data_IF_273631418256
#
_entry.id   IF_273631418256
#
_cell.length_a   1.000
_cell.length_b   1.000
_cell.length_c   1.000
_cell.angle_alpha   90.00
_cell.angle_beta   90.00
_cell.angle_gamma   90.00
#
_symmetry.space_group_name_H-M   'P 1'
#
loop_
_entity.id
_entity.type
_entity.pdbx_description
1 polymer ?
#
# COMPACT_ATOMS: atom_id res chain seq x y z
N UNK A 1 -11.88 -30.55 42.71
CA UNK A 1 -12.63 -30.31 42.46
C UNK A 1 -13.29 -28.35 42.03
N UNK A 2 -12.46 -28.17 40.62
CA UNK A 2 -12.42 -26.65 40.09
C UNK A 2 -13.86 -26.29 39.69
N UNK A 3 -14.22 -24.86 40.57
CA UNK A 3 -15.28 -24.21 40.49
C UNK A 3 -14.91 -23.67 38.69
N UNK A 4 -16.03 -24.41 38.04
CA UNK A 4 -15.98 -24.09 36.62
C UNK A 4 -16.41 -22.05 36.42
N UNK A 5 -15.81 -21.33 36.60
CA UNK A 5 -16.82 -19.94 36.80
C UNK A 5 -17.68 -19.86 35.15
N UNK A 6 -18.86 -20.22 35.43
CA UNK A 6 -20.11 -20.05 34.32
C UNK A 6 -20.34 -17.99 34.07
N UNK A 7 -19.05 -17.81 33.36
CA UNK A 7 -19.49 -16.54 32.67
C UNK A 7 -21.09 -15.95 32.40
N UNK A 8 -21.27 -14.92 32.90
CA UNK A 8 -22.58 -14.65 32.16
C UNK A 8 -22.64 -14.85 30.66
N UNK A 9 -24.75 -15.17 30.65
CA UNK A 9 -24.95 -15.71 28.54
C UNK A 9 -24.16 -14.42 28.05
N UNK A 10 -24.24 -12.70 28.26
CA UNK A 10 -23.92 -12.13 27.87
C UNK A 10 -22.70 -12.00 27.27
N UNK A 11 -21.68 -12.15 28.17
CA UNK A 11 -20.46 -12.25 28.55
C UNK A 11 -19.70 -12.90 27.44
N UNK A 12 -20.53 -14.17 27.30
CA UNK A 12 -20.20 -15.68 26.30
C UNK A 12 -20.55 -15.10 24.48
N UNK A 13 -21.88 -14.29 24.48
CA UNK A 13 -21.83 -14.28 23.18
C UNK A 13 -20.65 -13.29 22.66
N UNK A 14 -20.93 -12.33 23.70
CA UNK A 14 -19.56 -10.97 23.21
C UNK A 14 -18.35 -11.32 23.06
N UNK A 15 -17.68 -12.55 23.60
CA UNK A 15 -16.60 -13.35 23.27
C UNK A 15 -16.97 -14.40 22.23
N UNK A 16 -17.72 -15.16 21.80
CA UNK A 16 -18.03 -15.52 20.36
C UNK A 16 -17.91 -14.47 19.34
N UNK A 17 -18.87 -13.22 19.01
CA UNK A 17 -18.95 -12.75 18.30
C UNK A 17 -17.82 -11.96 18.32
N UNK A 18 -16.94 -11.41 19.21
CA UNK A 18 -15.24 -10.43 18.75
C UNK A 18 -14.44 -11.00 19.01
N UNK A 19 -14.36 -11.94 19.45
CA UNK A 19 -12.72 -13.43 19.61
C UNK A 19 -12.99 -14.27 18.88
N UNK A 20 -13.76 -15.04 18.10
CA UNK A 20 -13.92 -15.85 17.33
C UNK A 20 -14.26 -15.71 15.59
N UNK A 21 -13.88 -16.62 14.94
CA UNK A 21 -14.42 -16.24 13.49
C UNK A 21 -15.82 -16.89 13.16
N UNK A 22 -16.21 -16.43 14.16
CA UNK A 22 -17.74 -16.71 13.68
C UNK A 22 -18.50 -15.81 13.35
N UNK A 23 -18.10 -14.31 14.47
CA UNK A 23 -18.66 -13.21 14.07
C UNK A 23 -17.93 -12.05 13.14
N UNK A 24 -16.89 -12.78 12.23
CA UNK A 24 -16.26 -12.28 11.43
C UNK A 24 -17.20 -11.31 10.38
N UNK A 25 -17.71 -11.70 9.89
CA UNK A 25 -18.39 -11.41 8.91
C UNK A 25 -19.86 -10.44 9.46
N UNK A 26 -20.47 -10.77 10.17
CA UNK A 26 -21.64 -9.78 10.79
C UNK A 26 -21.02 -9.00 11.42
N UNK A 27 -19.83 -8.49 12.14
CA UNK A 27 -19.14 -7.52 12.53
C UNK A 27 -18.23 -6.62 11.67
N UNK A 28 -18.19 -7.05 9.76
CA UNK A 28 -17.09 -6.97 8.91
C UNK A 28 -18.51 -6.33 8.26
N UNK A 29 -19.84 -6.51 8.15
CA UNK A 29 -20.97 -6.04 7.54
C UNK A 29 -21.69 -4.39 8.55
N UNK A 30 -21.13 -4.83 10.03
CA UNK A 30 -22.12 -3.60 10.67
C UNK A 30 -20.70 -2.63 10.69
N UNK A 31 -19.09 -2.93 10.55
CA UNK A 31 -18.35 -2.08 9.85
C UNK A 31 -18.13 -1.43 8.66
N UNK A 32 -18.79 -2.24 7.83
CA UNK A 32 -18.76 -1.15 6.60
C UNK A 32 -19.88 -0.36 6.10
N UNK A 33 -21.12 -0.56 6.93
CA UNK A 33 -22.47 0.62 6.77
C UNK A 33 -22.07 1.63 7.50
N UNK A 34 -21.27 0.98 8.92
CA UNK A 34 -20.86 2.35 9.68
C UNK A 34 -19.82 3.18 9.34
N UNK A 35 -19.41 2.77 8.08
CA UNK A 35 -18.64 3.63 7.31
C UNK A 35 -18.67 4.51 6.35
N UNK A 36 -19.75 3.71 5.63
CA UNK A 36 -20.98 4.26 4.41
C UNK A 36 -21.30 5.59 5.39
N UNK A 37 -21.80 5.51 6.51
CA UNK A 37 -22.94 6.57 7.13
C UNK A 37 -21.63 7.65 7.69
N UNK A 38 -21.12 7.13 8.32
CA UNK A 38 -19.57 7.87 9.02
C UNK A 38 -18.71 8.88 7.55
N UNK A 39 -18.34 7.97 6.96
CA UNK A 39 -17.68 8.87 5.85
C UNK A 39 -18.66 9.70 4.98
N UNK A 40 -19.79 9.31 4.49
CA UNK A 40 -20.67 10.38 4.16
C UNK A 40 -20.99 11.70 4.94
N UNK A 41 -21.37 11.29 6.15
CA UNK A 41 -21.44 12.56 7.24
C UNK A 41 -20.11 13.62 6.76
N UNK A 42 -18.99 12.70 6.60
CA UNK A 42 -17.79 13.74 6.92
C UNK A 42 -17.64 14.16 5.66
N UNK A 43 -18.30 13.62 4.27
CA UNK A 43 -17.85 14.62 3.47
C UNK A 43 -18.72 15.64 2.96
N UNK A 44 -20.14 15.70 4.21
CA UNK A 44 -21.06 16.84 4.06
C UNK A 44 -20.79 17.81 4.77
N UNK A 45 -20.49 17.36 6.39
CA UNK A 45 -20.40 18.23 7.04
C UNK A 45 -18.59 19.13 7.46
N UNK A 46 -17.51 18.68 6.94
CA UNK A 46 -16.41 18.71 6.94
C UNK A 46 -16.02 19.64 5.95
N UNK A 47 -15.36 20.56 6.12
CA UNK A 47 -14.57 21.60 5.05
C UNK A 47 -13.72 20.44 4.50
N UNK A 48 -13.74 20.30 3.20
CA UNK A 48 -12.47 20.12 2.64
C UNK A 48 -11.24 20.77 2.93
N UNK A 49 -9.65 20.40 2.73
CA UNK A 49 -8.53 21.15 3.20
C UNK A 49 -8.02 20.59 1.82
N UNK A 50 -7.60 21.75 1.15
CA UNK A 50 -6.27 20.88 -0.34
C UNK A 50 -5.51 20.99 0.18
N UNK A 51 -4.44 20.50 0.02
CA UNK A 51 -2.80 20.35 0.21
C UNK A 51 -2.48 19.92 -1.63
N UNK A 52 -2.75 19.12 -2.02
CA UNK A 52 -1.81 18.66 -3.39
C UNK A 52 -3.03 18.26 -4.30
N UNK A 53 -3.99 17.61 -4.13
CA UNK A 53 -5.06 17.46 -4.94
C UNK A 53 -5.17 18.33 -6.02
N UNK A 54 -5.31 19.83 -6.09
CA UNK A 54 -4.79 20.73 -7.57
C UNK A 54 -3.72 20.75 -8.14
N UNK A 55 -2.66 20.38 -7.21
CA UNK A 55 -1.44 20.10 -7.68
C UNK A 55 -1.61 19.26 -8.83
N UNK A 56 -2.05 17.42 -7.70
CA UNK A 56 -1.81 16.34 -9.24
C UNK A 56 -2.76 16.81 -10.35
N UNK A 57 -3.48 17.20 -9.98
CA UNK A 57 -4.47 17.80 -11.55
C UNK A 57 -3.44 18.69 -12.07
N UNK A 58 -3.29 19.53 -11.96
CA UNK A 58 -1.84 20.47 -12.91
C UNK A 58 -1.20 20.02 -13.51
N UNK A 59 -0.83 18.76 -12.30
CA UNK A 59 0.46 18.16 -13.09
C UNK A 59 0.13 17.09 -14.29
N UNK A 60 -1.24 16.21 -14.06
CA UNK A 60 -1.56 15.94 -15.03
C UNK A 60 -1.62 16.38 -15.89
N UNK A 61 -2.38 18.06 -15.79
CA UNK A 61 -2.86 18.48 -16.83
C UNK A 61 -1.73 18.87 -17.86
N UNK A 62 -0.23 19.32 -17.38
CA UNK A 62 0.72 19.92 -18.20
C UNK A 62 1.09 18.22 -18.92
N UNK A 63 0.85 16.97 -18.98
CA UNK A 63 0.73 15.85 -19.52
C UNK A 63 -0.24 15.74 -20.65
N UNK A 64 -1.28 16.30 -20.24
CA UNK A 64 -2.53 15.84 -21.13
C UNK A 64 -2.05 17.30 -22.18
N UNK A 65 -1.45 18.18 -21.85
CA UNK A 65 -1.22 19.28 -22.92
C UNK A 65 -0.45 18.83 -23.61
N UNK A 66 0.56 18.18 -23.85
CA UNK A 66 1.80 17.30 -24.65
C UNK A 66 3.19 17.83 -23.50
N UNK A 67 3.32 17.91 -22.67
CA UNK A 67 4.47 18.10 -21.79
C UNK A 67 5.47 16.47 -21.24
N UNK A 68 6.73 15.78 -21.72
CA UNK A 68 7.14 15.16 -21.82
C UNK A 68 8.43 14.96 -21.09
N UNK A 69 8.73 16.41 -21.14
CA UNK A 69 9.83 16.27 -19.81
C UNK A 69 9.91 16.43 -18.84
N UNK A 70 10.15 15.20 -17.81
CA UNK A 70 9.38 15.48 -16.45
C UNK A 70 10.01 15.85 -15.91
N UNK A 71 10.86 16.89 -16.16
CA UNK A 71 11.45 17.97 -15.17
C UNK A 71 10.96 19.23 -15.02
N UNK A 72 10.10 19.17 -16.22
CA UNK A 72 9.08 20.27 -16.07
C UNK A 72 7.90 19.85 -16.01
N UNK A 73 7.40 19.00 -15.23
CA UNK A 73 5.80 18.61 -14.64
C UNK A 73 5.87 19.26 -13.16
N UNK A 74 6.41 20.37 -13.44
CA UNK A 74 5.61 21.58 -12.05
C UNK A 74 5.35 22.80 -12.30
N UNK A 75 4.10 22.90 -11.60
CA UNK A 75 3.16 23.71 -12.29
C UNK A 75 3.06 24.76 -11.45
N UNK A 76 2.89 25.93 -11.77
CA UNK A 76 3.61 27.25 -11.15
C UNK A 76 2.90 27.54 -9.47
N UNK A 77 1.29 27.48 -9.82
CA UNK A 77 0.80 27.30 -8.25
C UNK A 77 0.33 25.92 -7.48
N UNK A 78 1.44 25.33 -7.88
CA UNK A 78 1.54 23.87 -6.98
C UNK A 78 2.15 23.53 -5.83
N UNK A 79 2.59 22.60 -5.26
CA UNK A 79 3.17 22.65 -3.93
C UNK A 79 4.34 21.46 -4.54
N UNK A 80 5.10 21.83 -5.96
CA UNK A 80 5.96 21.55 -6.52
C UNK A 80 6.08 20.42 -7.63
N UNK A 81 7.33 19.74 -8.07
CA UNK A 81 7.40 19.05 -9.18
C UNK A 81 6.70 17.59 -9.04
N UNK A 82 6.49 17.15 -9.57
CA UNK A 82 5.51 15.83 -10.35
C UNK A 82 7.04 15.01 -9.97
N UNK A 83 6.39 14.06 -8.47
CA UNK A 83 7.14 12.96 -7.93
C UNK A 83 7.36 11.84 -7.62
N UNK A 84 6.20 11.53 -8.27
CA UNK A 84 5.53 10.08 -8.39
C UNK A 84 5.66 9.47 -10.13
N UNK A 85 5.42 8.05 -10.02
CA UNK A 85 5.96 7.44 -11.48
C UNK A 85 4.73 7.82 -11.85
N UNK A 86 4.68 7.67 -13.84
CA UNK A 86 4.05 8.10 -14.40
C UNK A 86 2.18 7.50 -14.61
N UNK A 87 2.06 6.82 -13.55
CA UNK A 87 0.53 6.56 -13.76
C UNK A 87 -0.14 7.73 -12.42
N UNK A 88 0.92 7.72 -11.66
CA UNK A 88 0.36 9.01 -11.40
C UNK A 88 -0.01 10.34 -11.92
N UNK A 89 -0.12 10.64 -12.96
CA UNK A 89 -0.69 11.16 -14.33
C UNK A 89 -2.03 10.92 -14.96
N UNK A 90 -1.90 9.20 -15.09
CA UNK A 90 -2.96 8.93 -15.93
C UNK A 90 -3.97 8.96 -15.18
N UNK A 91 -3.93 8.59 -13.47
CA UNK A 91 -5.19 8.44 -12.64
C UNK A 91 -5.77 9.69 -12.53
N UNK A 92 -5.17 10.74 -12.41
CA UNK A 92 -5.63 12.67 -12.12
C UNK A 92 -5.87 13.02 -13.69
N UNK A 93 -5.61 12.20 -15.41
CA UNK A 93 -5.62 13.10 -16.59
C UNK A 93 -7.22 13.04 -16.52
N UNK A 94 -8.04 12.13 -16.31
CA UNK A 94 -9.90 12.46 -16.24
C UNK A 94 -9.62 13.52 -15.78
N UNK A 95 -9.89 14.14 -14.31
CA UNK A 95 -10.11 15.38 -13.68
C UNK A 95 -9.63 16.91 -14.31
N UNK A 96 -8.94 16.44 -15.66
CA UNK A 96 -8.40 18.16 -16.38
C UNK A 96 -9.39 18.26 -17.33
N UNK A 97 -10.14 17.94 -17.65
CA UNK A 97 -11.49 18.28 -18.50
C UNK A 97 -12.83 18.29 -17.67
N UNK A 98 -12.46 18.60 -16.14
CA UNK A 98 -13.31 19.23 -15.44
C UNK A 98 -13.36 20.94 -15.17
N UNK A 99 -14.41 21.36 -14.88
CA UNK A 99 -14.07 22.08 -14.36
C UNK A 99 -13.83 22.39 -12.34
N UNK A 100 -12.73 23.20 -12.05
CA UNK A 100 -12.58 22.71 -10.55
C UNK A 100 -13.10 22.36 -9.32
N UNK A 101 -14.38 22.82 -9.59
CA UNK A 101 -15.71 22.67 -8.53
C UNK A 101 -16.03 21.20 -9.21
N UNK A 102 -16.01 20.73 -10.49
CA UNK A 102 -16.81 19.45 -10.46
C UNK A 102 -15.45 18.28 -10.01
N UNK A 103 -14.24 18.78 -10.55
CA UNK A 103 -12.96 17.84 -10.11
C UNK A 103 -13.34 17.50 -8.95
N UNK A 104 -13.70 18.82 -7.94
CA UNK A 104 -13.49 18.26 -6.29
C UNK A 104 -14.59 17.16 -6.38
N UNK A 105 -16.05 17.88 -6.96
CA UNK A 105 -17.19 17.08 -6.06
C UNK A 105 -17.05 16.05 -6.49
N UNK A 106 -16.09 15.13 -7.93
CA UNK A 106 -16.42 14.00 -8.32
C UNK A 106 -15.39 12.98 -7.83
N UNK A 107 -14.00 13.80 -7.70
CA UNK A 107 -12.73 13.23 -7.00
C UNK A 107 -13.24 12.78 -5.35
N UNK A 108 -14.12 13.56 -4.78
CA UNK A 108 -14.24 13.33 -3.40
C UNK A 108 -15.01 11.87 -3.16
N UNK A 109 -15.58 11.79 -4.51
CA UNK A 109 -16.91 11.00 -4.48
C UNK A 109 -15.63 9.40 -4.91
N UNK A 110 -15.05 10.12 -5.66
CA UNK A 110 -13.73 8.54 -6.18
C UNK A 110 -13.04 8.02 -4.84
N UNK A 111 -12.54 8.97 -4.14
CA UNK A 111 -11.97 9.00 -3.08
C UNK A 111 -12.37 8.13 -1.78
N UNK A 112 -13.97 8.81 -1.52
CA UNK A 112 -15.04 8.03 -0.78
C UNK A 112 -14.96 6.29 -1.17
N UNK A 113 -15.40 6.39 -2.54
CA UNK A 113 -15.06 5.01 -3.22
C UNK A 113 -14.19 4.09 -2.82
N UNK A 114 -12.72 4.62 -3.25
CA UNK A 114 -11.39 3.92 -3.39
C UNK A 114 -11.50 3.48 -1.71
N UNK A 115 -11.39 4.45 -0.52
CA UNK A 115 -11.69 4.27 0.69
C UNK A 115 -12.30 2.78 0.74
N UNK A 116 -13.41 2.95 0.39
CA UNK A 116 -14.26 1.10 0.77
C UNK A 116 -13.68 -0.05 -0.03
N UNK A 117 -13.46 0.43 -1.00
CA UNK A 117 -12.54 -1.15 -1.36
C UNK A 117 -11.62 -1.45 -0.90
N UNK A 118 -10.67 0.06 -0.44
CA UNK A 118 -9.77 -0.23 0.47
C UNK A 118 -9.86 -1.28 1.85
N UNK A 119 -10.94 -0.69 2.34
CA UNK A 119 -11.82 -1.34 3.42
C UNK A 119 -12.35 -2.71 3.32
N UNK A 120 -12.97 -2.94 2.26
CA UNK A 120 -13.27 -4.39 2.27
C UNK A 120 -12.10 -5.30 1.70
N UNK A 121 -10.81 -4.58 0.72
CA UNK A 121 -9.97 -5.46 0.52
C UNK A 121 -9.23 -6.05 1.74
N UNK A 122 -8.95 -5.01 2.94
CA UNK A 122 -8.38 -4.98 4.11
C UNK A 122 -9.28 -6.29 4.89
N UNK A 123 -10.28 -5.88 5.38
CA UNK A 123 -11.40 -7.36 5.69
C UNK A 123 -11.02 -8.72 5.63
N UNK A 124 -10.76 -8.77 3.90
CA UNK A 124 -10.92 -9.78 3.56
C UNK A 124 -9.37 -10.72 3.63
N UNK A 125 -8.26 -9.56 3.82
CA UNK A 125 -6.90 -10.23 4.15
C UNK A 125 -7.27 -10.74 5.23
N UNK A 126 -7.46 -9.96 6.32
CA UNK A 126 -7.74 -10.13 7.81
C UNK A 126 -8.33 -11.56 8.13
N UNK A 127 -9.83 -11.75 7.02
CA UNK A 127 -10.19 -13.08 6.65
C UNK A 127 -9.29 -14.26 6.70
N UNK A 128 -8.33 -13.75 5.76
CA UNK A 128 -7.17 -15.07 5.62
C UNK A 128 -6.62 -15.57 6.52
N UNK A 129 -5.66 -14.08 7.29
CA UNK A 129 -4.64 -13.69 8.32
C UNK A 129 -5.75 -14.60 9.70
N UNK A 130 -7.23 -14.78 9.73
CA UNK A 130 -7.90 -15.33 10.55
C UNK A 130 -7.79 -14.20 11.95
N UNK A 131 -7.86 -13.51 11.39
CA UNK A 131 -7.96 -12.27 12.96
C UNK A 131 -8.98 -12.13 13.64
N UNK A 132 -9.21 -11.75 14.63
CA UNK A 132 -10.26 -12.09 15.59
C UNK A 132 -11.16 -10.46 15.30
N UNK A 133 -12.72 -10.46 15.15
CA UNK A 133 -13.02 -9.39 15.04
C UNK A 133 -13.25 -8.44 16.06
N UNK A 134 -12.75 -8.57 16.87
CA UNK A 134 -12.18 -6.85 17.96
C UNK A 134 -11.34 -6.32 17.10
N UNK A 135 -10.22 -6.82 16.45
CA UNK A 135 -9.12 -6.12 16.07
C UNK A 135 -9.80 -5.05 14.45
N UNK A 136 -10.75 -5.50 13.84
CA UNK A 136 -11.57 -4.86 13.29
C UNK A 136 -12.28 -3.18 14.03
N UNK A 137 -12.57 -2.93 14.65
CA UNK A 137 -12.58 -1.99 15.28
C UNK A 137 -11.89 -1.14 15.20
N UNK A 138 -10.24 -0.82 15.61
CA UNK A 138 -9.52 -0.37 15.27
C UNK A 138 -9.50 0.63 13.49
N UNK A 139 -9.59 -0.47 12.68
CA UNK A 139 -9.70 -0.50 11.56
C UNK A 139 -10.19 1.25 11.14
N UNK A 140 -11.64 1.64 11.88
CA UNK A 140 -12.54 2.31 11.58
C UNK A 140 -12.46 3.63 12.16
N UNK A 141 -12.13 3.49 13.64
CA UNK A 141 -11.88 4.95 14.63
C UNK A 141 -10.48 5.57 13.94
N UNK A 142 -9.74 5.36 12.73
CA UNK A 142 -8.76 6.56 12.82
C UNK A 142 -9.31 7.76 12.09
N UNK A 143 -9.39 8.68 12.55
CA UNK A 143 -9.32 10.35 12.35
C UNK A 143 -8.52 10.42 10.96
N UNK A 144 -7.59 9.84 10.97
CA UNK A 144 -6.30 10.05 10.02
C UNK A 144 -6.59 9.46 8.62
N UNK A 145 -7.30 7.98 8.36
CA UNK A 145 -7.64 7.67 6.90
C UNK A 145 -9.00 8.46 6.77
N UNK A 146 -10.13 9.09 7.21
CA UNK A 146 -11.43 9.98 6.42
C UNK A 146 -10.36 10.84 5.65
N UNK A 147 -9.52 11.78 6.89
CA UNK A 147 -8.66 12.78 6.16
C UNK A 147 -7.47 12.67 4.99
N UNK A 148 -7.21 11.40 4.71
CA UNK A 148 -6.32 11.50 3.74
C UNK A 148 -6.99 10.78 2.28
N UNK A 149 -7.92 10.29 2.64
CA UNK A 149 -9.22 9.72 1.49
C UNK A 149 -9.56 11.08 1.00
N UNK A 150 -10.58 11.38 2.12
CA UNK A 150 -12.01 12.52 1.33
C UNK A 150 -11.78 13.79 1.74
N UNK A 151 -10.80 14.12 2.87
CA UNK A 151 -10.14 15.65 2.54
C UNK A 151 -9.24 16.23 2.06
N UNK A 152 -8.59 15.65 2.10
CA UNK A 152 -7.36 15.91 1.26
C UNK A 152 -6.76 15.27 -0.03
N UNK A 153 -7.27 13.65 -0.16
CA UNK A 153 -7.26 12.77 -1.62
C UNK A 153 -6.04 12.63 -1.90
N UNK A 154 -5.26 12.41 -1.23
CA UNK A 154 -3.64 12.37 -1.52
C UNK A 154 -3.53 10.86 -2.48
N UNK A 155 -2.32 10.93 -3.15
CA UNK A 155 -2.09 9.71 -3.80
C UNK A 155 -1.91 8.33 -3.23
N UNK A 156 -1.72 8.73 -2.05
CA UNK A 156 -1.39 7.17 -1.30
C UNK A 156 -2.58 6.03 -1.51
N UNK A 157 -3.57 6.53 -1.19
CA UNK A 157 -5.38 5.85 -1.46
C UNK A 157 -4.60 5.06 -2.41
N UNK A 158 -4.57 5.51 -3.65
CA UNK A 158 -4.62 4.63 -5.01
C UNK A 158 -3.98 3.81 -5.07
N UNK A 159 -2.00 3.77 -4.69
CA UNK A 159 -1.62 2.84 -4.65
C UNK A 159 -1.76 2.13 -3.61
N UNK A 160 -2.20 2.15 -2.34
CA UNK A 160 -2.44 1.21 -1.70
C UNK A 160 -3.71 0.38 -2.06
N UNK A 161 -4.83 0.94 -2.74
CA UNK A 161 -5.56 -0.26 -3.77
C UNK A 161 -5.39 -1.25 -3.86
N UNK A 162 -3.61 -0.49 -5.04
CA UNK A 162 -3.41 -1.72 -6.16
C UNK A 162 -2.28 -2.78 -4.82
N UNK A 163 -1.99 -2.36 -4.17
CA UNK A 163 -1.11 -3.48 -3.25
C UNK A 163 -1.88 -4.29 -2.72
N UNK A 164 -3.21 -3.81 -1.93
CA UNK A 164 -4.12 -4.35 -1.01
C UNK A 164 -4.74 -5.51 -1.86
N UNK A 165 -4.88 -5.50 -3.00
CA UNK A 165 -5.10 -6.02 -4.32
C UNK A 165 -3.71 -7.12 -4.84
N UNK A 166 -2.86 -6.45 -4.90
CA UNK A 166 -1.79 -7.38 -4.81
C UNK A 166 -1.55 -8.44 -3.98
N UNK A 167 -1.86 -8.46 -2.82
CA UNK A 167 -1.79 -8.74 -1.73
C UNK A 167 -2.90 -10.36 -1.43
N UNK A 168 -4.16 -9.78 -1.99
CA UNK A 168 -5.25 -10.52 -2.26
C UNK A 168 -4.78 -11.61 -3.19
N UNK A 169 -4.31 -10.89 -4.35
CA UNK A 169 -3.91 -11.96 -5.36
C UNK A 169 -2.92 -13.06 -4.99
N UNK A 170 -1.32 -12.38 -4.23
CA UNK A 170 -0.93 -13.74 -3.73
C UNK A 170 -1.40 -14.63 -2.61
N UNK A 171 -2.61 -14.19 -2.07
CA UNK A 171 -3.60 -15.23 -1.40
C UNK A 171 -4.17 -16.45 -1.90
N UNK A 172 -4.60 -15.75 -3.40
CA UNK A 172 -5.47 -16.76 -4.17
C UNK A 172 -4.61 -17.26 -4.96
N UNK A 173 -2.77 -17.35 -4.87
CA UNK A 173 -2.24 -17.82 -5.62
C UNK A 173 -2.22 -17.44 -7.11
N UNK A 174 -2.68 -16.41 -7.27
CA UNK A 174 -2.63 -15.67 -8.89
C UNK A 174 -1.84 -14.63 -9.03
N UNK A 175 -0.37 -15.55 -8.79
CA UNK A 175 1.17 -14.98 -9.11
C UNK A 175 1.24 -13.51 -9.88
N UNK A 176 0.35 -13.91 -11.19
CA UNK A 176 0.68 -12.81 -12.42
C UNK A 176 0.45 -11.94 -12.52
N UNK A 177 -1.08 -11.99 -11.66
CA UNK A 177 -1.53 -10.91 -11.34
C UNK A 177 -1.56 -9.93 -10.31
N UNK A 178 -1.02 -10.67 -9.47
CA UNK A 178 -0.14 -9.66 -7.95
C UNK A 178 1.04 -9.10 -8.73
N UNK A 179 2.13 -9.57 -9.39
CA UNK A 179 3.11 -8.53 -10.12
C UNK A 179 2.49 -7.52 -11.10
N UNK A 180 1.28 -7.97 -11.60
CA UNK A 180 0.72 -6.57 -12.57
C UNK A 180 0.21 -5.77 -11.89
N UNK A 181 -0.74 -6.15 -10.58
CA UNK A 181 -0.81 -5.32 -10.05
C UNK A 181 -0.13 -3.92 -9.09
N UNK A 182 0.81 -4.72 -8.59
CA UNK A 182 2.47 -4.30 -8.13
C UNK A 182 3.16 -3.56 -8.74
N UNK A 183 2.79 -3.81 -9.96
CA UNK A 183 3.67 -2.93 -11.30
C UNK A 183 2.61 -1.37 -10.89
N UNK A 184 1.59 -1.86 -11.40
CA UNK A 184 0.38 -0.77 -11.41
C UNK A 184 0.85 0.19 -9.85
N UNK A 185 1.14 -0.37 -8.95
CA UNK A 185 1.13 0.22 -7.71
C UNK A 185 2.08 1.24 -7.67
N UNK A 186 3.79 0.04 -8.31
CA UNK A 186 4.59 0.82 -8.19
C UNK A 186 4.58 2.39 -9.68
N UNK A 187 3.58 2.15 -10.50
CA UNK A 187 3.82 3.17 -11.44
C UNK A 187 2.83 4.26 -10.71
N UNK A 188 2.11 4.15 -9.46
CA UNK A 188 1.16 5.43 -8.64
C UNK A 188 2.40 5.77 -8.22
N UNK A 189 3.35 5.54 -7.06
CA UNK A 189 4.47 5.64 -6.16
C UNK A 189 5.05 5.11 -5.65
N UNK A 190 6.64 5.23 -5.72
CA UNK A 190 7.48 4.59 -5.64
C UNK A 190 7.47 3.91 -4.65
N UNK A 191 6.67 4.42 -3.29
CA UNK A 191 7.45 3.43 -1.75
C UNK A 191 6.74 2.49 -1.88
N UNK A 192 5.88 1.92 -3.25
CA UNK A 192 5.65 0.62 -3.23
C UNK A 192 7.01 -0.19 -3.17
N UNK A 193 8.05 -0.03 -3.76
CA UNK A 193 8.93 -0.64 -3.77
C UNK A 193 9.20 -1.25 -2.17
N UNK A 194 8.97 -0.74 -0.94
CA UNK A 194 9.48 -1.13 0.00
C UNK A 194 9.05 -2.93 0.32
N UNK A 195 8.20 -3.15 -0.45
CA UNK A 195 6.87 -4.30 -0.61
C UNK A 195 7.91 -5.04 -1.41
N UNK A 196 9.04 -5.20 -2.27
CA UNK A 196 9.61 -6.14 -2.85
C UNK A 196 10.31 -6.99 -2.51
N UNK A 197 10.90 -6.39 -1.56
CA UNK A 197 11.68 -7.78 -0.71
C UNK A 197 10.46 -9.16 -0.56
N UNK A 198 9.95 -8.48 0.41
CA UNK A 198 8.33 -9.79 0.63
C UNK A 198 7.97 -9.99 -0.71
N UNK A 199 7.53 -9.65 -1.91
CA UNK A 199 6.84 -10.09 -3.27
C UNK A 199 8.21 -11.16 -3.86
N UNK A 200 9.34 -10.71 -4.14
CA UNK A 200 10.66 -11.60 -4.47
C UNK A 200 10.68 -12.58 -3.64
N UNK A 201 10.34 -12.61 -1.86
CA UNK A 201 9.99 -14.20 -1.09
C UNK A 201 9.20 -14.72 -1.71
N UNK A 202 8.10 -14.38 -1.90
CA UNK A 202 6.65 -15.65 -1.83
C UNK A 202 6.73 -16.16 -3.54
N UNK A 203 7.40 -15.07 -4.42
CA UNK A 203 7.13 -15.42 -5.74
C UNK A 203 8.42 -16.61 -6.02
N UNK A 204 10.00 -16.09 -5.42
CA UNK A 204 10.63 -17.48 -5.16
C UNK A 204 10.26 -18.53 -4.81
N UNK A 205 9.21 -18.89 -3.47
CA UNK A 205 8.80 -19.98 -2.96
C UNK A 205 7.78 -20.67 -3.70
N UNK A 206 7.20 -20.03 -4.58
CA UNK A 206 5.82 -19.97 -5.17
C UNK A 206 6.12 -20.63 -6.94
N UNK A 207 7.32 -20.39 -7.43
CA UNK A 207 7.48 -20.52 -8.53
C UNK A 207 9.08 -20.92 -8.52
N UNK A 208 9.77 -20.83 -7.95
CA UNK A 208 11.39 -20.63 -8.15
C UNK A 208 12.15 -19.53 -8.74
N UNK A 209 13.45 -19.52 -8.95
CA UNK A 209 14.43 -18.28 -9.12
C UNK A 209 14.08 -18.08 -10.50
N UNK A 210 14.29 -18.57 -11.35
CA UNK A 210 14.33 -17.74 -12.53
C UNK A 210 12.70 -17.76 -13.29
N UNK A 211 11.82 -18.17 -12.82
CA UNK A 211 10.07 -17.79 -13.17
C UNK A 211 10.04 -16.78 -12.22
N UNK A 212 10.28 -16.45 -11.17
CA UNK A 212 10.21 -14.99 -10.49
C UNK A 212 10.78 -13.90 -11.17
N UNK A 213 12.21 -14.24 -11.72
CA UNK A 213 13.35 -13.39 -12.50
C UNK A 213 12.57 -12.89 -13.47
N UNK A 214 11.59 -13.79 -14.04
CA UNK A 214 10.97 -13.44 -15.57
C UNK A 214 9.66 -12.58 -15.09
N UNK A 215 8.68 -13.22 -14.26
CA UNK A 215 7.87 -12.44 -13.95
C UNK A 215 8.25 -10.52 -13.18
N UNK A 216 9.29 -11.24 -12.33
CA UNK A 216 9.74 -9.42 -12.17
C UNK A 216 10.04 -8.26 -13.32
N UNK A 217 11.28 -9.43 -14.09
CA UNK A 217 11.36 -8.41 -15.59
C UNK A 217 10.16 -8.07 -16.52
N UNK A 218 9.69 -9.30 -16.74
CA UNK A 218 8.95 -9.52 -17.90
C UNK A 218 7.37 -8.50 -17.56
N UNK A 219 6.72 -8.72 -16.19
CA UNK A 219 6.07 -7.68 -15.71
C UNK A 219 5.65 -6.80 -14.98
N UNK A 220 6.75 -6.69 -14.05
CA UNK A 220 7.13 -5.76 -13.36
C UNK A 220 7.72 -4.44 -14.21
N UNK A 221 8.87 -4.84 -14.82
CA UNK A 221 9.72 -3.77 -15.36
C UNK A 221 9.09 -3.81 -16.86
N UNK A 222 8.51 -4.56 -17.71
CA UNK A 222 8.32 -4.45 -18.64
C UNK A 222 6.79 -3.58 -18.90
N UNK A 223 5.95 -3.70 -17.75
CA UNK A 223 4.72 -2.86 -17.45
C UNK A 223 5.40 -1.33 -17.26
N UNK A 224 6.24 -0.99 -16.20
CA UNK A 224 6.99 0.42 -15.65
C UNK A 224 7.54 0.89 -17.52
N UNK A 225 7.91 0.16 -18.07
CA UNK A 225 8.38 0.75 -19.06
C UNK A 225 7.35 1.04 -20.32
N UNK A 226 6.83 0.32 -20.19
CA UNK A 226 5.34 0.56 -21.52
C UNK A 226 4.42 2.14 -20.68
N UNK A 227 4.27 2.16 -19.43
CA UNK A 227 3.52 2.87 -18.34
C UNK A 227 4.40 4.02 -18.61
N UNK A 228 5.55 4.01 -18.59
CA UNK A 228 6.42 5.31 -18.22
C UNK A 228 7.11 5.34 -19.45
N UNK A 229 6.92 4.84 -21.02
CA UNK A 229 7.18 4.87 -22.20
C UNK A 229 7.25 6.72 -22.49
N UNK A 230 5.94 7.44 -22.67
CA UNK A 230 6.24 8.88 -23.29
C UNK A 230 6.96 9.54 -22.76
N UNK A 231 7.80 9.48 -21.12
CA UNK A 231 8.43 10.43 -20.53
C UNK A 231 9.90 9.44 -20.69
N UNK A 232 10.25 7.79 -21.04
CA UNK A 232 11.31 7.35 -21.00
C UNK A 232 11.75 7.72 -22.31
N UNK A 233 11.49 7.24 -23.69
CA UNK A 233 11.81 7.72 -24.95
C UNK A 233 11.99 9.27 -24.59
N UNK A 234 11.55 10.18 -24.31
CA UNK A 234 12.14 11.51 -24.29
C UNK A 234 13.29 12.00 -23.69
N UNK A 235 13.33 11.72 -22.54
CA UNK A 235 14.13 12.12 -21.27
C UNK A 235 14.55 11.16 -20.58
N UNK A 236 14.58 9.69 -20.08
CA UNK A 236 14.76 8.95 -19.53
C UNK A 236 15.66 9.31 -18.18
N UNK A 237 16.80 9.88 -17.93
CA UNK A 237 17.02 10.39 -17.01
C UNK A 237 16.36 11.30 -16.14
N UNK A 238 15.65 12.27 -16.71
CA UNK A 238 15.01 12.79 -15.90
C UNK A 238 13.97 12.28 -15.97
N UNK A 239 13.17 11.13 -16.43
CA UNK A 239 12.32 10.62 -15.68
C UNK A 239 12.32 9.99 -14.25
N UNK A 240 13.62 8.94 -14.29
CA UNK A 240 14.21 8.16 -13.51
C UNK A 240 14.46 9.17 -12.38
N UNK A 241 14.98 10.59 -12.27
CA UNK A 241 15.56 11.51 -11.44
C UNK A 241 14.80 11.94 -10.93
N UNK A 242 13.41 12.18 -11.55
CA UNK A 242 11.65 12.88 -11.08
C UNK A 242 10.71 11.39 -9.96
N UNK A 243 10.78 10.63 -10.94
CA UNK A 243 9.74 9.56 -10.54
C UNK A 243 10.66 8.78 -9.29
N UNK A 244 11.46 8.39 -9.27
CA UNK A 244 12.23 7.78 -8.57
C UNK A 244 13.60 7.71 -7.64
N UNK A 245 13.03 9.44 -6.92
CA UNK A 245 14.19 9.99 -6.14
C UNK A 245 14.35 9.73 -5.04
N UNK A 246 15.12 9.04 -4.59
CA UNK A 246 15.73 8.82 -3.59
C UNK A 246 16.59 9.65 -2.29
N UNK A 247 17.27 10.81 -3.21
CA UNK A 247 17.28 11.63 -2.26
C UNK A 247 16.57 12.88 -1.50
N UNK A 248 15.06 12.89 -1.78
CA UNK A 248 14.53 13.57 -0.98
C UNK A 248 14.35 13.22 0.54
N UNK A 249 14.67 14.88 1.10
CA UNK A 249 14.35 14.62 2.70
C UNK A 249 13.02 14.89 2.97
N UNK A 250 12.19 14.28 4.50
CA UNK A 250 10.88 14.60 5.01
C UNK A 250 11.29 15.85 5.36
N UNK A 251 10.10 17.01 5.34
CA UNK A 251 9.94 18.09 6.09
C UNK A 251 10.06 18.16 7.29
N UNK A 252 10.23 18.78 8.42
CA UNK A 252 10.50 18.72 9.82
C UNK A 252 8.70 19.01 10.63
N UNK A 253 8.12 20.18 8.93
CA UNK A 253 6.85 20.74 9.36
C UNK A 253 5.61 19.49 9.13
N UNK A 254 6.06 18.76 8.02
CA UNK A 254 4.91 18.21 7.76
C UNK A 254 5.06 16.57 8.50
N UNK A 255 6.33 16.24 9.46
CA UNK A 255 5.71 15.33 10.02
C UNK A 255 5.05 15.45 11.46
N UNK A 256 4.51 14.22 11.63
CA UNK A 256 3.32 13.66 12.60
C UNK A 256 3.94 12.75 13.80
N UNK A 257 3.97 11.82 13.05
CA UNK A 257 4.54 10.56 14.42
C UNK A 257 6.16 10.78 14.65
N UNK A 258 6.69 12.17 14.20
CA UNK A 258 8.51 12.07 14.98
C UNK A 258 8.62 13.55 15.30
N UNK A 259 7.20 14.10 15.66
CA UNK A 259 7.34 15.66 16.25
C UNK A 259 7.95 15.50 17.97
N UNK A 260 8.47 13.84 18.49
CA UNK A 260 9.18 14.54 19.94
C UNK A 260 10.37 14.95 19.42
N UNK A 261 10.95 14.48 18.27
CA UNK A 261 12.45 14.50 17.98
C UNK A 261 12.47 16.16 17.83
N UNK A 262 13.62 16.81 18.03
CA UNK A 262 14.02 18.04 17.47
C UNK A 262 14.07 18.40 15.98
N UNK A 263 13.71 19.65 15.47
CA UNK A 263 14.19 19.53 13.87
C UNK A 263 15.42 19.71 13.38
N UNK A 264 16.56 19.92 14.27
CA UNK A 264 17.50 19.59 13.71
C UNK A 264 17.98 17.77 14.10
N UNK A 265 17.31 16.93 14.83
CA UNK A 265 17.16 15.54 15.14
C UNK A 265 16.69 15.41 14.10
N UNK A 266 15.87 15.77 13.56
CA UNK A 266 14.95 15.58 12.33
C UNK A 266 15.72 15.25 11.01
N UNK A 267 15.93 16.47 10.52
CA UNK A 267 17.04 16.57 9.44
C UNK A 267 18.12 16.52 9.15
N UNK A 268 18.49 15.84 10.26
CA UNK A 268 20.18 14.95 10.24
C UNK A 268 20.15 13.98 9.35
N UNK A 269 21.14 14.03 8.27
CA UNK A 269 21.51 12.64 7.44
C UNK A 269 21.60 11.31 8.19
N UNK A 270 22.21 11.18 9.40
CA UNK A 270 22.86 10.79 10.04
C UNK A 270 21.02 9.25 10.36
N UNK A 271 20.17 10.46 11.10
CA UNK A 271 18.40 9.56 11.41
C UNK A 271 18.26 9.11 10.10
N UNK A 272 17.70 9.47 8.78
CA UNK A 272 17.48 8.81 8.46
C UNK A 272 18.26 7.40 7.36
N UNK A 273 19.64 7.55 7.54
CA UNK A 273 20.46 6.50 7.57
C UNK A 273 20.53 5.27 8.38
N UNK A 274 19.87 5.53 10.04
CA UNK A 274 19.75 4.90 11.22
C UNK A 274 18.27 4.28 10.73
N UNK A 275 17.23 5.23 10.59
CA UNK A 275 16.07 4.56 9.72
C UNK A 275 16.09 3.27 8.99
N UNK A 276 16.91 3.91 8.01
CA UNK A 276 16.95 2.75 6.87
C UNK A 276 17.70 1.68 7.51
N UNK A 277 18.79 1.52 8.25
CA UNK A 277 20.03 0.07 8.73
C UNK A 277 18.88 -0.30 9.73
N UNK A 278 17.78 0.05 10.23
CA UNK A 278 17.11 -0.92 11.17
C UNK A 278 15.96 -1.33 10.55
N UNK A 279 15.34 -0.77 9.27
CA UNK A 279 14.66 -0.99 8.45
C UNK A 279 15.05 -2.29 7.30
N UNK A 280 16.27 -2.14 7.13
CA UNK A 280 17.35 -3.22 6.42
C UNK A 280 17.55 -4.79 7.71
N UNK A 281 17.73 -3.94 8.45
CA UNK A 281 17.94 -5.19 9.65
C UNK A 281 16.74 -6.24 9.82
N UNK A 282 15.42 -5.17 10.19
CA UNK A 282 14.39 -6.18 10.69
C UNK A 282 14.08 -7.25 9.00
N UNK A 283 13.92 -6.47 7.63
CA UNK A 283 14.12 -7.28 6.72
C UNK A 283 15.00 -8.83 6.26
N UNK A 284 16.23 -8.33 6.97
CA UNK A 284 17.03 -9.52 6.84
C UNK A 284 17.03 -10.36 8.09
N UNK A 285 16.15 -10.26 9.19
CA UNK A 285 15.69 -11.15 10.11
C UNK A 285 14.31 -11.69 10.10
N UNK A 286 13.81 -11.31 9.54
CA UNK A 286 12.67 -11.85 8.64
C UNK A 286 12.89 -12.80 7.98
N UNK A 287 13.87 -12.27 7.29
CA UNK A 287 13.87 -12.89 5.80
C UNK A 287 14.97 -14.26 5.95
N UNK A 288 15.65 -14.48 6.63
CA UNK A 288 16.61 -15.75 7.03
C UNK A 288 16.18 -15.70 8.03
N UNK A 289 14.74 -15.73 8.76
CA UNK A 289 14.53 -16.59 10.33
C UNK A 289 12.94 -16.85 10.14
N UNK A 290 12.23 -16.26 9.31
CA UNK A 290 10.73 -16.16 9.54
C UNK A 290 9.84 -16.23 8.61
N UNK A 291 10.17 -15.88 7.57
CA UNK A 291 9.87 -16.29 5.85
C UNK A 291 10.53 -17.72 4.90
N UNK A 292 12.13 -17.77 5.41
CA UNK A 292 12.57 -18.83 4.66
C UNK A 292 13.09 -19.41 6.25
N UNK A 293 14.43 -20.76 5.28
CA UNK A 293 15.12 -21.76 6.80
C UNK A 293 16.28 -21.15 6.21
N UNK A 294 16.59 -19.98 5.35
CA UNK A 294 17.91 -19.93 5.24
C UNK A 294 18.53 -19.25 6.63
N UNK A 295 18.55 -18.86 7.57
CA UNK A 295 18.93 -18.75 9.14
C UNK A 295 19.51 -20.19 9.69
N UNK A 296 18.64 -21.06 9.35
CA UNK A 296 18.95 -22.84 9.70
C UNK A 296 19.47 -23.34 9.18
N UNK A 297 19.26 -23.40 7.85
CA UNK A 297 20.00 -24.63 6.65
C UNK A 297 20.73 -23.93 5.64
N UNK A 298 21.27 -23.09 5.94
CA UNK A 298 22.09 -22.04 5.11
C UNK A 298 21.57 -22.01 3.46
N UNK A 299 22.83 -22.14 2.56
CA UNK A 299 22.24 -21.63 1.13
C UNK A 299 21.95 -23.04 0.24
N UNK A 300 22.05 -24.24 1.46
CA UNK A 300 21.00 -25.24 0.66
C UNK A 300 19.92 -25.47 0.45
N UNK A 301 18.78 -24.13 1.62
CA UNK A 301 17.35 -23.72 1.88
C UNK A 301 17.38 -23.73 0.52
N UNK A 302 18.46 -22.57 -0.40
CA UNK A 302 17.59 -21.70 -1.89
C UNK A 302 17.66 -23.27 -2.78
N UNK A 303 18.95 -23.45 -2.80
CA UNK A 303 19.28 -24.73 -3.82
C UNK A 303 17.93 -25.93 -3.89
N UNK A 304 17.63 -26.13 -2.75
CA UNK A 304 16.49 -26.99 -2.27
C UNK A 304 15.42 -26.27 -2.73
N UNK A 305 14.84 -25.34 -3.17
CA UNK A 305 14.06 -24.59 -3.59
C UNK A 305 14.37 -23.30 -4.99
N UNK A 306 14.74 -23.85 -6.01
CA UNK A 306 15.79 -23.00 -6.63
C UNK A 306 14.72 -22.96 -8.06
N UNK A 307 13.63 -24.44 -7.61
CA UNK A 307 12.23 -25.05 -8.98
C UNK A 307 10.78 -24.13 -8.03
N UNK A 308 11.01 -23.39 -6.95
CA UNK A 308 10.21 -23.50 -6.11
C UNK A 308 9.60 -24.68 -5.12
N UNK A 309 9.11 -24.20 -3.77
CA UNK A 309 8.12 -25.20 -3.10
C UNK A 309 7.40 -26.19 -3.55
N UNK A 310 7.59 -27.45 -3.10
CA UNK A 310 6.94 -28.58 -3.65
C UNK A 310 5.91 -28.42 -3.71
N UNK A 311 4.93 -28.04 -2.47
CA UNK A 311 3.40 -27.68 -2.48
C UNK A 311 3.26 -25.34 -2.25
N UNK A 312 3.50 -25.04 -3.33
CA UNK A 312 3.29 -23.75 -3.24
C UNK A 312 2.64 -23.01 -2.54
N UNK A 313 3.18 -22.54 -1.47
CA UNK A 313 2.50 -21.99 -0.44
C UNK A 313 1.56 -23.08 0.38
N UNK A 314 2.41 -23.73 1.04
CA UNK A 314 1.07 -24.68 1.60
C UNK A 314 0.99 -23.80 3.12
N UNK A 315 -0.14 -24.31 3.62
CA UNK A 315 -0.16 -23.66 5.02
C UNK A 315 0.65 -24.71 6.11
N UNK A 316 0.83 -26.07 5.99
CA UNK A 316 1.59 -27.13 6.82
C UNK A 316 2.44 -27.28 7.32
N UNK A 317 3.08 -26.27 7.31
CA UNK A 317 4.83 -26.18 7.34
C UNK A 317 5.16 -25.40 8.47
N UNK A 318 3.94 -24.60 9.50
CA UNK A 318 4.45 -23.64 10.57
C UNK A 318 3.67 -24.08 11.24
N UNK A 319 2.61 -24.94 11.80
CA UNK A 319 1.64 -25.16 13.09
C UNK A 319 2.50 -27.09 13.98
N UNK A 320 3.70 -27.34 13.32
CA UNK A 320 4.45 -28.68 13.92
C UNK A 320 5.48 -28.11 14.93
N UNK A 321 5.34 -27.43 15.47
CA UNK A 321 5.92 -27.47 17.33
C UNK A 321 5.52 -27.86 18.07
N UNK A 322 5.41 -28.66 19.23
CA UNK A 322 5.12 -29.27 20.28
C UNK A 322 4.15 -28.20 21.30
#
# INVERSE_FOLDING_TARGET
>A
MARAQKWPTVLRWVRRILCTQAGFLPVSVAIIAFEIVLTSLIVRRVAYTEIDFATYVAQAKLFVDGERNYARLDPVNGSGPCVYPAVHLYMYAPFTFMSKSDALWYGQRAFAVLYFVTLVLVLRLYAFARVPPFYLLFLVLSKRLHSIYVLRMFNDPIAMVFVYLCMYALCTKRWHLACTLYSVALGVKMNVLLYLPALCVILFRALGAVRTVACLVGIVGGLQAVLGAPFLVHNAPAYMAGAFDFSRAFLYKWTVNWRFLSASAFCASGTARVLLACHVAALCVFGLYRWTGIGKQGPAWIWARWRGDPVPMSAEGTYMHH
#
